data_IF_800029873023
#
_entry.id   IF_800029873023
#
_cell.length_a   1.000
_cell.length_b   1.000
_cell.length_c   1.000
_cell.angle_alpha   90.00
_cell.angle_beta   90.00
_cell.angle_gamma   90.00
#
_symmetry.space_group_name_H-M   'P 1'
#
loop_
_entity.id
_entity.type
_entity.pdbx_description
1 polymer ?
#
# COMPACT_ATOMS: atom_id res chain seq x y z
N UNK A 1 4.69 14.26 16.51
CA UNK A 1 5.33 13.87 17.42
C UNK A 1 6.10 14.27 18.98
N UNK A 2 6.15 15.84 18.30
CA UNK A 2 6.38 16.74 19.42
C UNK A 2 5.55 16.74 20.89
N UNK A 3 4.39 16.36 20.57
CA UNK A 3 3.12 16.54 21.26
C UNK A 3 3.18 15.50 22.11
N UNK A 4 3.91 14.30 22.08
CA UNK A 4 3.68 12.91 22.67
C UNK A 4 5.44 12.33 23.20
N UNK A 5 6.57 13.49 23.48
CA UNK A 5 8.20 13.36 23.60
C UNK A 5 8.67 12.30 23.26
N UNK A 6 8.23 11.66 21.96
CA UNK A 6 8.46 10.29 21.44
C UNK A 6 9.11 10.47 20.39
N UNK A 7 10.53 9.82 19.82
CA UNK A 7 10.77 10.35 18.82
C UNK A 7 10.91 8.85 17.40
N UNK A 8 10.49 8.10 17.91
CA UNK A 8 10.48 6.94 17.40
C UNK A 8 9.30 6.66 16.49
N UNK A 9 9.43 6.30 15.00
CA UNK A 9 8.36 5.95 14.17
C UNK A 9 8.84 4.32 13.70
N UNK A 10 7.68 3.46 13.74
CA UNK A 10 7.82 1.87 13.45
C UNK A 10 7.32 2.68 11.67
N UNK A 11 7.86 1.97 11.16
CA UNK A 11 7.28 1.40 9.31
C UNK A 11 7.56 -0.38 9.17
N UNK A 12 7.05 -1.17 7.74
CA UNK A 12 7.10 -1.89 7.33
C UNK A 12 8.11 -2.00 6.27
N UNK A 13 8.73 -3.42 6.36
CA UNK A 13 9.55 -3.76 5.40
C UNK A 13 8.94 -3.74 4.12
N UNK A 14 9.04 -3.44 2.93
CA UNK A 14 8.38 -3.17 1.54
C UNK A 14 7.52 -2.27 1.52
N UNK A 15 6.80 -1.89 2.48
CA UNK A 15 5.86 -0.83 2.07
C UNK A 15 6.81 0.63 2.15
N UNK A 16 5.93 1.66 1.58
CA UNK A 16 6.43 3.11 1.13
C UNK A 16 5.63 4.25 1.39
N UNK A 17 6.22 4.97 2.02
CA UNK A 17 5.98 6.27 2.18
C UNK A 17 6.18 7.88 1.72
N UNK A 18 6.30 7.95 0.84
CA UNK A 18 6.54 9.13 0.53
C UNK A 18 8.30 9.36 -0.07
N UNK A 19 8.43 10.22 -0.70
CA UNK A 19 9.51 10.56 -0.58
C UNK A 19 10.62 11.39 0.61
N UNK A 20 9.53 10.99 2.03
CA UNK A 20 10.43 11.65 3.36
C UNK A 20 11.58 11.15 3.46
N UNK A 21 12.57 11.98 3.25
CA UNK A 21 14.27 10.62 4.41
C UNK A 21 13.80 10.13 5.40
N UNK A 22 13.19 10.38 6.33
CA UNK A 22 13.23 9.46 7.61
C UNK A 22 12.48 8.16 7.20
N UNK A 23 11.58 8.53 6.02
CA UNK A 23 11.09 6.79 5.90
C UNK A 23 11.74 6.03 4.45
N UNK A 24 12.95 6.79 4.31
CA UNK A 24 13.70 6.30 2.85
C UNK A 24 14.29 5.33 4.08
N UNK A 25 14.10 4.32 4.30
CA UNK A 25 15.27 3.28 5.28
C UNK A 25 14.54 2.02 5.25
N UNK A 26 15.72 1.13 5.81
CA UNK A 26 15.32 -0.39 5.29
C UNK A 26 15.41 -1.16 6.14
N UNK A 27 15.54 -2.13 7.16
CA UNK A 27 15.93 -3.04 8.34
C UNK A 27 17.61 -3.44 7.90
N UNK A 28 18.26 -3.03 9.43
CA UNK A 28 19.78 -3.63 9.15
C UNK A 28 19.65 -4.85 9.05
N UNK A 29 20.96 -5.87 9.79
CA UNK A 29 21.06 -7.01 9.67
C UNK A 29 20.54 -7.34 11.05
N UNK A 30 19.40 -7.33 11.86
CA UNK A 30 18.98 -7.76 12.66
C UNK A 30 17.34 -6.76 13.30
N UNK A 31 16.50 -7.28 13.73
CA UNK A 31 15.21 -6.74 14.33
C UNK A 31 15.66 -5.38 15.13
N UNK A 32 16.14 -5.28 16.02
CA UNK A 32 16.82 -4.72 16.37
C UNK A 32 18.14 -3.76 16.40
N UNK A 33 19.00 -4.21 15.11
CA UNK A 33 19.98 -3.30 14.44
C UNK A 33 19.32 -2.08 14.22
N UNK A 34 20.45 -1.37 14.13
CA UNK A 34 19.71 0.41 13.52
C UNK A 34 19.42 0.21 11.84
N UNK A 35 18.68 1.08 11.74
CA UNK A 35 18.02 1.49 10.15
C UNK A 35 18.80 1.78 9.38
N UNK A 36 19.11 1.17 8.38
CA UNK A 36 20.43 1.84 6.94
C UNK A 36 19.17 2.70 6.22
N UNK A 37 19.95 3.78 6.00
CA UNK A 37 19.14 4.74 4.55
C UNK A 37 19.35 3.84 3.39
N UNK A 38 18.21 3.65 2.92
CA UNK A 38 17.70 3.14 1.51
C UNK A 38 18.44 4.00 0.02
N UNK A 39 18.39 4.61 0.30
CA UNK A 39 19.02 5.35 -0.50
C UNK A 39 19.89 6.18 -0.63
N UNK A 40 20.66 6.65 -1.39
CA UNK A 40 21.93 7.79 -1.21
C UNK A 40 21.45 9.30 -0.56
N UNK A 41 22.81 9.79 -0.14
CA UNK A 41 21.90 11.27 0.46
C UNK A 41 21.51 10.92 1.94
N UNK A 42 20.30 10.54 2.38
CA UNK A 42 19.85 10.47 3.32
C UNK A 42 20.86 10.25 4.68
N UNK A 43 20.77 11.51 5.48
CA UNK A 43 22.12 11.24 6.86
C UNK A 43 21.38 10.21 7.71
N UNK A 44 22.14 9.58 8.58
CA UNK A 44 22.04 8.37 9.43
C UNK A 44 21.36 9.23 10.59
N UNK A 45 22.13 10.47 11.01
CA UNK A 45 21.08 11.26 11.64
C UNK A 45 19.36 11.51 12.09
N UNK A 46 19.09 11.45 10.75
CA UNK A 46 17.82 11.22 10.00
C UNK A 46 17.09 9.70 10.06
N UNK A 47 17.86 8.51 9.45
CA UNK A 47 17.38 7.74 9.80
C UNK A 47 17.03 6.88 10.82
N UNK A 48 17.67 7.50 11.91
CA UNK A 48 17.86 6.10 12.79
C UNK A 48 16.79 6.45 13.83
N UNK A 49 15.79 7.29 13.69
CA UNK A 49 14.58 7.07 14.28
C UNK A 49 13.63 7.18 13.98
N UNK A 50 13.83 5.52 12.97
CA UNK A 50 12.38 5.16 12.30
C UNK A 50 13.31 3.42 12.42
N UNK A 51 12.18 3.24 12.76
CA UNK A 51 12.38 0.99 13.31
C UNK A 51 11.44 0.77 12.43
N UNK A 52 11.77 -0.59 11.48
CA UNK A 52 11.61 -1.70 10.65
C UNK A 52 11.17 -2.48 10.80
N UNK A 53 9.63 -3.10 11.05
CA UNK A 53 9.49 -4.11 11.45
C UNK A 53 8.76 -4.80 10.22
N UNK A 54 8.38 -6.39 10.22
CA UNK A 54 8.16 -7.47 9.24
C UNK A 54 6.90 -7.02 9.11
N UNK A 55 6.47 -7.01 7.69
CA UNK A 55 4.93 -6.94 7.69
C UNK A 55 4.22 -8.26 7.87
N UNK A 56 2.92 -8.37 8.16
CA UNK A 56 2.21 -9.49 9.04
C UNK A 56 2.92 -10.64 9.69
N UNK A 57 3.92 -9.77 10.61
CA UNK A 57 4.70 -10.54 11.39
C UNK A 57 4.49 -9.85 12.71
N UNK A 58 3.60 -9.96 14.00
CA UNK A 58 3.08 -9.49 14.95
C UNK A 58 4.58 -9.52 16.06
N UNK A 59 5.28 -10.55 15.98
CA UNK A 59 6.42 -10.70 16.78
C UNK A 59 7.06 -9.96 16.48
N UNK A 60 7.09 -9.47 15.62
CA UNK A 60 8.67 -8.32 15.00
C UNK A 60 8.27 -7.05 15.89
N UNK A 61 6.65 -6.54 15.88
CA UNK A 61 6.54 -5.75 16.02
C UNK A 61 6.44 -5.35 17.64
N UNK A 62 6.35 -6.84 18.39
CA UNK A 62 6.28 -6.53 19.89
C UNK A 62 7.99 -6.58 20.64
N UNK A 63 8.24 -7.07 19.28
CA UNK A 63 9.90 -7.11 19.85
C UNK A 63 10.11 -5.75 19.93
N UNK A 64 10.48 -4.62 18.88
CA UNK A 64 10.29 -3.50 18.86
C UNK A 64 9.71 -2.29 20.15
N UNK A 65 8.08 -2.35 20.17
CA UNK A 65 7.63 -2.08 21.23
C UNK A 65 8.30 -2.46 22.42
N UNK A 66 8.82 -3.58 23.22
CA UNK A 66 9.33 -3.94 24.10
C UNK A 66 10.80 -3.45 24.19
N UNK A 67 11.33 -3.33 22.98
CA UNK A 67 13.03 -2.78 23.41
C UNK A 67 12.95 -0.81 23.42
N UNK A 68 11.71 -0.32 22.96
CA UNK A 68 11.62 0.80 22.55
C UNK A 68 10.35 1.08 23.71
N UNK A 69 10.13 0.70 24.34
CA UNK A 69 8.99 1.10 25.61
C UNK A 69 8.68 2.69 25.68
N UNK A 70 7.62 2.89 25.84
CA UNK A 70 7.41 4.39 25.59
C UNK A 70 8.29 5.43 24.89
N UNK A 71 8.60 4.90 24.17
CA UNK A 71 9.34 6.01 22.95
C UNK A 71 8.67 5.72 21.26
N UNK A 72 7.98 5.14 21.28
CA UNK A 72 7.27 4.90 19.87
C UNK A 72 5.98 5.62 19.45
N UNK A 73 6.47 6.46 19.08
CA UNK A 73 5.07 7.99 18.48
C UNK A 73 3.97 7.80 17.74
N UNK A 74 4.58 6.46 16.88
CA UNK A 74 3.60 5.97 15.90
C UNK A 74 3.73 4.80 15.28
N UNK A 75 2.75 4.08 14.62
CA UNK A 75 3.21 3.24 13.46
C UNK A 75 2.72 3.62 12.35
N UNK A 76 2.98 3.72 11.25
CA UNK A 76 2.98 3.90 9.86
C UNK A 76 2.67 2.66 9.01
N UNK A 77 1.86 2.24 8.86
CA UNK A 77 1.29 1.34 7.80
C UNK A 77 0.71 1.55 6.31
N UNK A 78 0.82 0.63 5.27
CA UNK A 78 0.28 0.61 4.02
C UNK A 78 -1.25 -0.83 4.61
N UNK A 79 -2.48 -0.46 4.98
CA UNK A 79 -3.39 -1.30 5.19
C UNK A 79 -3.21 -2.95 4.54
N UNK A 80 -2.83 -2.24 3.35
CA UNK A 80 -2.96 -3.50 2.10
C UNK A 80 -1.38 -2.87 1.53
N UNK A 81 -0.54 -3.96 1.61
CA UNK A 81 0.84 -3.40 1.54
C UNK A 81 0.94 -3.24 -0.63
N UNK A 82 1.49 -2.87 -1.60
CA UNK A 82 0.84 -2.69 -2.80
C UNK A 82 2.49 -1.83 -3.51
N UNK A 83 3.52 -1.49 -2.44
CA UNK A 83 4.65 -1.31 -3.40
C UNK A 83 5.84 -2.39 -2.67
N UNK A 84 5.45 -3.42 -2.57
CA UNK A 84 6.09 -4.82 -2.69
C UNK A 84 5.45 -5.88 -4.09
N UNK A 85 4.40 -5.34 -4.29
CA UNK A 85 3.24 -6.39 -5.04
C UNK A 85 2.23 -6.03 -4.00
N UNK A 86 0.90 -6.75 -4.43
CA UNK A 86 -0.36 -6.46 -3.70
C UNK A 86 0.00 -7.19 -2.57
N UNK A 87 -0.01 -7.44 -1.24
CA UNK A 87 0.10 -8.16 -0.17
C UNK A 87 -0.62 -7.60 0.93
N UNK A 88 -1.87 -8.22 0.88
CA UNK A 88 -3.08 -7.93 2.12
C UNK A 88 -2.57 -8.73 3.23
N UNK A 89 -3.21 -7.97 4.43
CA UNK A 89 -3.08 -8.02 5.72
C UNK A 89 -3.40 -9.36 6.49
N UNK A 90 -2.87 -10.06 7.15
CA UNK A 90 -3.17 -11.50 7.88
C UNK A 90 -3.96 -11.05 8.39
N UNK A 91 -5.36 -12.01 8.79
CA UNK A 91 -6.55 -11.81 9.50
C UNK A 91 -5.73 -11.60 11.08
N UNK A 92 -6.48 -10.45 11.49
CA UNK A 92 -6.07 -10.24 12.78
C UNK A 92 -4.61 -8.97 13.16
N UNK A 93 -3.98 -9.24 11.70
CA UNK A 93 -2.84 -8.32 11.88
C UNK A 93 -3.24 -6.40 11.85
N UNK A 94 -3.93 -5.86 11.36
CA UNK A 94 -4.63 -4.59 11.50
C UNK A 94 -5.44 -4.66 13.05
N UNK A 95 -6.08 -5.20 13.47
CA UNK A 95 -6.60 -5.08 15.12
C UNK A 95 -5.57 -5.26 15.98
N UNK A 96 -4.41 -6.52 15.45
CA UNK A 96 -3.36 -5.97 16.94
C UNK A 96 -2.10 -4.82 16.71
N UNK A 97 -2.09 -4.31 15.29
CA UNK A 97 -1.83 -3.34 15.24
C UNK A 97 -2.45 -1.89 16.01
N UNK A 98 -3.70 -2.10 15.77
CA UNK A 98 -4.73 -1.21 16.57
C UNK A 98 -4.39 -1.54 18.40
N UNK A 99 -4.85 -2.40 18.97
CA UNK A 99 -4.26 -2.85 20.30
C UNK A 99 -3.04 -2.55 20.50
N UNK A 100 -1.78 -3.24 20.13
CA UNK A 100 -0.78 -2.63 20.62
C UNK A 100 -0.36 -0.75 20.61
N UNK A 101 -0.91 -0.34 19.79
CA UNK A 101 -0.59 1.25 19.11
C UNK A 101 -1.56 1.93 20.80
N UNK A 102 -2.31 1.05 21.12
CA UNK A 102 -3.86 1.84 21.64
C UNK A 102 -3.02 1.65 23.14
N UNK A 103 -2.82 0.45 23.83
CA UNK A 103 -2.24 0.18 24.67
C UNK A 103 -0.81 0.76 25.21
N UNK A 104 0.07 1.20 24.11
CA UNK A 104 1.23 1.78 24.45
C UNK A 104 1.07 3.20 24.71
N UNK A 105 -0.04 4.09 23.93
CA UNK A 105 -0.13 5.31 23.60
C UNK A 105 0.62 5.85 22.07
N UNK A 106 0.82 5.00 21.65
CA UNK A 106 1.50 5.37 20.77
C UNK A 106 0.37 5.62 19.18
N UNK A 107 0.69 6.58 18.23
CA UNK A 107 -0.72 6.94 17.59
C UNK A 107 -0.48 5.25 15.89
N UNK A 108 -1.55 4.78 15.54
CA UNK A 108 -1.93 4.57 14.59
C UNK A 108 -1.92 4.80 13.26
N UNK A 109 -0.99 5.31 12.10
CA UNK A 109 -1.18 6.09 10.77
C UNK A 109 -1.48 4.95 9.73
N UNK A 110 -2.69 4.85 9.18
CA UNK A 110 -3.05 3.96 7.88
C UNK A 110 -2.77 5.18 6.66
N UNK A 111 -1.22 4.58 5.79
CA UNK A 111 -1.30 4.90 4.79
C UNK A 111 -2.25 4.33 3.58
N UNK A 112 -3.46 5.37 3.30
CA UNK A 112 -4.27 5.01 2.14
C UNK A 112 -4.24 5.70 0.65
N UNK A 113 -2.92 5.90 0.33
CA UNK A 113 -2.92 6.54 -0.67
C UNK A 113 -2.63 5.94 -1.68
N UNK A 114 -2.73 4.30 -1.44
CA UNK A 114 -3.49 3.20 -2.44
C UNK A 114 -4.74 2.78 -1.86
N UNK A 115 -5.06 2.47 -0.64
CA UNK A 115 -6.42 2.14 -0.65
C UNK A 115 -7.27 2.86 -0.66
N UNK A 116 -7.27 4.34 -0.11
CA UNK A 116 -8.20 5.48 -0.17
C UNK A 116 -8.93 5.35 -1.18
N UNK A 117 -10.48 5.28 -0.74
CA UNK A 117 -11.49 5.53 -2.44
C UNK A 117 -11.35 4.17 -2.87
N UNK A 118 -10.48 3.43 -2.68
CA UNK A 118 -10.21 1.99 -3.78
C UNK A 118 -10.81 0.85 -3.27
N UNK A 119 -10.56 0.17 -2.07
CA UNK A 119 -11.33 -0.84 -1.74
C UNK A 119 -12.41 -0.66 -1.27
N UNK A 120 -13.37 0.53 -0.55
CA UNK A 120 -14.24 0.99 0.00
C UNK A 120 -14.70 2.72 -0.17
N UNK A 121 -15.87 3.07 -0.63
CA UNK A 121 -15.57 5.07 -0.23
C UNK A 121 -15.24 4.72 0.98
N UNK A 122 -15.09 4.79 2.06
CA UNK A 122 -14.16 4.84 3.39
C UNK A 122 -12.95 4.29 3.73
N UNK A 123 -12.10 3.74 2.02
CA UNK A 123 -10.84 2.94 2.27
C UNK A 123 -10.67 2.03 2.88
N UNK A 124 -9.54 1.74 3.13
CA UNK A 124 -8.78 0.64 3.64
C UNK A 124 -9.88 0.36 5.79
N UNK A 125 -10.14 1.58 6.25
CA UNK A 125 -10.34 1.70 7.04
C UNK A 125 -11.99 1.06 7.33
N UNK A 126 -12.84 1.71 6.32
CA UNK A 126 -14.14 0.81 6.65
C UNK A 126 -13.63 -0.45 5.71
N UNK A 127 -12.87 -0.88 4.94
CA UNK A 127 -13.31 -2.01 4.44
C UNK A 127 -13.13 -3.25 5.43
N UNK A 128 -12.16 -2.59 6.44
CA UNK A 128 -11.59 -3.77 7.69
C UNK A 128 -11.85 -3.19 9.02
N UNK A 129 -12.89 -2.47 8.88
CA UNK A 129 -13.35 -2.16 10.11
C UNK A 129 -12.33 -1.32 11.23
N UNK A 130 -11.21 -0.88 11.02
CA UNK A 130 -10.15 -0.35 11.77
C UNK A 130 -10.21 1.16 11.57
N UNK A 131 -10.21 1.89 12.62
CA UNK A 131 -10.50 3.12 12.89
C UNK A 131 -8.68 3.81 12.94
N UNK A 132 -8.05 4.00 12.50
CA UNK A 132 -6.72 5.09 12.30
C UNK A 132 -6.50 5.93 13.33
N UNK A 133 -5.54 6.39 14.23
CA UNK A 133 -5.48 8.11 14.37
C UNK A 133 -5.46 9.31 13.78
N UNK A 134 -4.35 8.85 12.35
CA UNK A 134 -4.22 9.40 10.98
C UNK A 134 -4.34 8.68 10.35
N UNK A 135 -4.63 9.19 8.88
CA UNK A 135 -4.88 9.12 7.54
C UNK A 135 -4.15 9.58 6.91
N UNK A 136 -3.38 9.03 5.97
CA UNK A 136 -2.56 9.92 4.72
C UNK A 136 -3.55 9.29 3.00
N UNK A 137 -3.93 10.28 2.66
CA UNK A 137 -4.62 10.15 1.22
C UNK A 137 -4.01 10.99 0.34
N UNK A 138 -3.61 10.42 -1.41
CA UNK A 138 -3.58 10.68 -2.93
C UNK A 138 -4.45 10.25 -3.57
N UNK A 139 -3.64 10.22 -4.86
CA UNK A 139 -3.73 9.41 -5.83
C UNK A 139 -5.40 9.60 -6.21
N UNK A 140 -6.42 8.94 -6.00
CA UNK A 140 -7.69 8.61 -6.65
C UNK A 140 -8.43 10.19 -5.32
N UNK A 141 -7.73 10.36 -4.10
CA UNK A 141 -8.55 11.90 -3.88
C UNK A 141 -8.16 13.03 -5.05
N UNK A 142 -7.14 13.35 -5.69
CA UNK A 142 -7.04 13.91 -6.74
C UNK A 142 -7.62 14.57 -7.93
N UNK A 143 -8.03 13.22 -8.24
CA UNK A 143 -8.88 12.96 -9.22
C UNK A 143 -7.73 12.93 -10.70
N UNK A 144 -6.69 12.71 -10.67
CA UNK A 144 -5.67 12.40 -11.81
C UNK A 144 -4.94 13.75 -11.57
N UNK A 145 -5.18 14.67 -9.94
CA UNK A 145 -4.19 16.19 -10.14
C UNK A 145 -3.16 15.68 -9.05
N UNK A 146 -2.29 16.05 -8.57
CA UNK A 146 -1.24 15.76 -7.80
C UNK A 146 -1.78 16.49 -6.15
N UNK A 147 -2.39 15.61 -5.35
CA UNK A 147 -2.65 15.97 -4.36
C UNK A 147 -2.05 14.95 -3.21
N UNK A 148 -1.84 15.67 -2.14
CA UNK A 148 -1.43 14.95 -0.57
C UNK A 148 -2.37 15.59 0.73
N UNK A 149 -3.06 14.48 1.11
CA UNK A 149 -3.85 14.76 1.72
C UNK A 149 -3.39 14.21 3.45
N UNK A 150 -3.68 14.16 4.53
CA UNK A 150 -3.75 13.86 5.72
C UNK A 150 -4.56 14.64 6.40
N UNK A 151 -5.16 13.42 7.62
CA UNK A 151 -6.23 13.81 8.40
C UNK A 151 -6.61 12.65 9.45
N UNK A 152 -7.54 12.96 10.66
CA UNK A 152 -7.42 11.73 11.67
C UNK A 152 -8.25 12.70 12.64
N UNK A 153 -7.99 12.25 14.01
CA UNK A 153 -8.72 12.89 15.49
C UNK A 153 -8.08 14.48 15.44
N UNK A 154 -9.56 14.97 15.47
CA UNK A 154 -9.11 16.49 15.55
C UNK A 154 -8.52 17.14 16.59
N UNK A 155 -8.07 16.11 17.91
CA UNK A 155 -7.44 16.78 18.96
C UNK A 155 -5.59 16.50 18.19
N UNK A 156 -5.49 15.73 17.38
CA UNK A 156 -4.05 16.01 16.84
C UNK A 156 -4.20 16.83 15.63
N UNK A 157 -5.25 17.35 14.84
CA UNK A 157 -5.38 18.17 14.18
C UNK A 157 -5.51 19.33 14.21
N UNK A 158 -5.65 19.81 15.65
CA UNK A 158 -5.54 21.37 16.24
C UNK A 158 -4.16 21.63 16.54
N UNK A 159 -3.10 20.31 16.53
CA UNK A 159 -1.73 20.86 16.84
C UNK A 159 -1.23 21.58 15.37
N UNK A 160 -1.69 21.19 14.03
CA UNK A 160 -1.37 22.11 13.12
C UNK A 160 -1.64 23.37 13.30
N UNK A 161 -0.53 24.06 12.58
CA UNK A 161 -0.97 25.72 11.70
C UNK A 161 -2.21 25.77 11.58
N UNK A 162 -2.89 26.80 11.87
CA UNK A 162 -2.30 27.74 12.59
C UNK A 162 -3.44 27.77 14.09
N UNK A 163 -3.94 26.69 14.53
CA UNK A 163 -4.34 26.41 15.79
C UNK A 163 -3.53 25.88 16.62
N UNK A 164 -2.24 25.33 16.41
CA UNK A 164 -0.93 24.54 16.90
C UNK A 164 0.22 25.04 16.54
N UNK A 165 1.36 24.70 16.98
CA UNK A 165 2.61 25.02 16.87
C UNK A 165 3.28 24.08 15.42
N UNK A 166 2.48 23.15 15.21
CA UNK A 166 2.96 21.99 13.82
C UNK A 166 3.21 23.04 12.49
N UNK A 167 3.73 23.17 12.31
CA UNK A 167 4.47 23.96 10.75
C UNK A 167 3.62 22.90 10.01
N UNK A 168 3.18 23.70 8.73
CA UNK A 168 2.44 23.05 7.38
C UNK A 168 2.43 24.07 6.77
N UNK A 169 3.16 23.75 5.31
CA UNK A 169 2.95 25.36 4.28
C UNK A 169 3.15 23.79 2.73
N UNK A 170 2.25 24.16 2.07
CA UNK A 170 2.85 23.95 0.32
C UNK A 170 1.88 25.19 -0.46
N UNK A 171 2.88 25.34 -1.30
CA UNK A 171 2.36 26.70 -2.38
C UNK A 171 0.94 25.71 -3.15
N UNK A 172 1.41 24.76 -3.64
CA UNK A 172 0.21 24.18 -4.19
C UNK A 172 -1.08 23.05 -3.20
N UNK A 173 -0.69 23.49 -2.06
CA UNK A 173 -2.04 23.45 -1.15
C UNK A 173 -3.47 23.83 -1.50
N UNK A 174 -4.65 23.24 -1.60
CA UNK A 174 -5.43 23.81 -1.86
C UNK A 174 -6.06 24.53 -3.41
N UNK A 175 -4.83 23.89 -4.42
CA UNK A 175 -5.07 24.24 -5.85
C UNK A 175 -6.70 24.26 -6.30
N UNK A 176 -6.90 25.24 -7.22
CA UNK A 176 -8.49 24.91 -7.57
C UNK A 176 -8.56 23.85 -8.33
N UNK A 177 -8.10 23.73 -9.41
CA UNK A 177 -8.07 22.48 -10.56
C UNK A 177 -8.17 21.45 -9.54
N UNK A 178 -6.97 21.19 -8.95
CA UNK A 178 -6.72 19.71 -8.17
C UNK A 178 -8.38 19.64 -7.32
N UNK A 179 -8.44 20.51 -6.27
CA UNK A 179 -9.78 20.24 -5.98
C UNK A 179 -10.98 20.07 -6.12
N UNK A 180 -11.45 20.52 -7.51
CA UNK A 180 -12.63 20.31 -8.36
C UNK A 180 -12.08 19.25 -8.74
N UNK A 181 -11.08 18.55 -9.73
CA UNK A 181 -11.16 17.24 -10.01
C UNK A 181 -11.32 16.23 -9.10
N UNK A 182 -10.62 16.40 -7.74
CA UNK A 182 -11.35 15.50 -6.48
C UNK A 182 -12.36 15.39 -6.22
N UNK A 183 -12.75 16.75 -5.99
CA UNK A 183 -14.65 16.95 -5.50
C UNK A 183 -15.46 15.91 -6.48
N UNK A 184 -15.06 16.52 -8.01
CA UNK A 184 -15.89 15.62 -8.87
C UNK A 184 -15.63 13.93 -9.26
N UNK A 185 -14.41 13.37 -8.72
CA UNK A 185 -14.44 12.31 -8.61
C UNK A 185 -14.72 11.54 -7.65
N UNK A 186 -14.81 12.34 -6.67
CA UNK A 186 -15.31 11.97 -5.32
C UNK A 186 -16.99 12.09 -5.27
N UNK A 187 -17.72 12.89 -5.64
CA UNK A 187 -19.24 12.62 -6.35
C UNK A 187 -19.25 11.67 -6.79
N UNK A 188 -18.35 11.45 -7.98
CA UNK A 188 -19.00 10.33 -8.54
C UNK A 188 -18.90 8.65 -8.36
N UNK A 189 -17.61 8.45 -7.03
CA UNK A 189 -17.78 7.38 -6.71
C UNK A 189 -18.84 7.33 -5.29
N UNK A 190 -19.07 7.97 -5.20
CA UNK A 190 -20.24 8.16 -3.85
C UNK A 190 -21.95 7.96 -5.21
N UNK A 191 -22.15 8.96 -5.74
CA UNK A 191 -22.96 8.25 -7.26
C UNK A 191 -23.05 7.14 -7.24
N UNK A 192 -22.13 6.38 -7.77
CA UNK A 192 -21.55 5.09 -8.42
C UNK A 192 -21.38 3.78 -7.26
N UNK A 193 -21.70 3.61 -6.06
CA UNK A 193 -20.87 2.62 -5.42
C UNK A 193 -21.04 1.56 -5.81
N UNK A 194 -21.53 1.33 -6.63
CA UNK A 194 -21.79 -0.17 -7.23
C UNK A 194 -20.47 -0.64 -7.92
N UNK A 195 -19.64 0.94 -8.06
CA UNK A 195 -18.24 0.19 -9.01
C UNK A 195 -16.98 -0.61 -8.34
N UNK A 196 -17.56 -0.63 -6.68
CA UNK A 196 -16.30 -1.23 -6.29
C UNK A 196 -16.89 -2.43 -6.32
N UNK A 197 -17.97 -3.53 -6.36
CA UNK A 197 -18.29 -4.39 -6.50
C UNK A 197 -17.92 -5.14 -7.85
N UNK A 198 -18.19 -4.41 -9.32
CA UNK A 198 -18.08 -4.20 -10.14
C UNK A 198 -16.33 -4.85 -10.36
N UNK A 199 -15.93 -4.06 -10.11
CA UNK A 199 -14.34 -3.97 -10.36
C UNK A 199 -13.56 -5.53 -8.99
N UNK A 200 -14.21 -5.72 -8.51
CA UNK A 200 -13.48 -6.59 -7.45
C UNK A 200 -14.14 -7.96 -8.36
N UNK A 201 -15.18 -7.70 -8.64
CA UNK A 201 -16.11 -9.47 -9.86
C UNK A 201 -14.62 -9.05 -11.12
N UNK A 202 -14.52 -8.46 -11.88
CA UNK A 202 -13.53 -7.98 -12.78
C UNK A 202 -12.01 -8.81 -12.30
N UNK A 203 -11.34 -8.47 -11.20
CA UNK A 203 -10.37 -8.28 -10.73
C UNK A 203 -10.54 -9.74 -10.23
N UNK A 204 -11.42 -10.65 -9.65
CA UNK A 204 -11.15 -11.69 -9.00
C UNK A 204 -11.16 -12.85 -10.33
N UNK A 205 -12.08 -12.47 -11.49
CA UNK A 205 -11.69 -13.17 -12.70
C UNK A 205 -10.87 -13.71 -13.49
N UNK A 206 -10.19 -12.19 -13.62
CA UNK A 206 -8.65 -12.18 -14.12
C UNK A 206 -7.80 -12.74 -13.16
N UNK A 207 -7.38 -13.04 -12.38
CA UNK A 207 -6.84 -13.62 -10.89
C UNK A 207 -7.20 -15.03 -11.05
N UNK A 208 -8.47 -15.49 -11.30
CA UNK A 208 -8.50 -16.77 -11.62
C UNK A 208 -7.79 -17.36 -13.16
N UNK A 209 -8.15 -16.67 -13.87
CA UNK A 209 -7.66 -16.85 -15.27
C UNK A 209 -5.68 -16.94 -15.28
N UNK A 210 -5.36 -16.23 -14.37
CA UNK A 210 -3.90 -16.35 -14.01
C UNK A 210 -3.38 -17.52 -13.38
N UNK A 211 -4.52 -18.33 -12.53
CA UNK A 211 -4.19 -18.97 -11.81
C UNK A 211 -5.13 -20.54 -12.92
N UNK A 212 -5.46 -20.39 -13.49
CA UNK A 212 -5.47 -21.53 -14.35
C UNK A 212 -5.16 -21.46 -15.62
N UNK A 213 -4.21 -20.27 -15.61
CA UNK A 213 -2.65 -20.30 -17.04
C UNK A 213 -1.84 -20.81 -16.73
N UNK A 214 -1.16 -20.48 -15.21
CA UNK A 214 0.06 -20.35 -15.15
C UNK A 214 -0.04 -21.19 -13.61
N UNK A 215 -0.73 -22.36 -13.02
CA UNK A 215 -0.96 -23.23 -12.05
C UNK A 215 -0.37 -23.10 -10.91
N UNK A 216 0.53 -23.90 -9.83
CA UNK A 216 1.33 -23.57 -9.19
C UNK A 216 2.56 -22.93 -9.49
N UNK A 217 2.80 -22.52 -10.53
CA UNK A 217 4.13 -21.57 -11.21
C UNK A 217 4.15 -20.13 -10.62
N UNK A 218 2.52 -19.94 -9.94
CA UNK A 218 2.56 -18.40 -9.52
C UNK A 218 1.73 -18.30 -7.94
N UNK A 219 2.09 -17.05 -7.26
CA UNK A 219 1.04 -16.75 -6.14
C UNK A 219 0.55 -16.05 -6.82
N UNK A 220 -0.71 -15.34 -6.98
CA UNK A 220 -1.89 -14.39 -7.61
C UNK A 220 -2.29 -14.42 -5.82
N UNK A 221 -2.02 -12.66 -5.59
CA UNK A 221 -2.83 -11.87 -4.82
C UNK A 221 -3.68 -10.95 -5.17
N UNK A 222 -4.81 -11.19 -4.38
CA UNK A 222 -6.16 -9.93 -5.21
C UNK A 222 -6.66 -9.32 -3.80
N UNK A 223 -7.06 -8.18 -4.10
CA UNK A 223 -8.13 -7.44 -3.00
C UNK A 223 -9.00 -6.65 -3.75
N UNK A 224 -10.15 -6.35 -3.90
CA UNK A 224 -10.68 -5.25 -4.28
C UNK A 224 -10.01 -5.38 -5.54
N UNK A 225 -9.91 -4.44 -6.27
CA UNK A 225 -9.74 -4.05 -7.89
C UNK A 225 -8.00 -3.61 -7.63
N UNK A 226 -7.18 -4.17 -6.82
CA UNK A 226 -6.06 -4.38 -6.73
C UNK A 226 -5.56 -6.07 -6.95
N UNK A 227 -4.36 -6.27 -7.69
CA UNK A 227 -3.43 -7.74 -7.60
C UNK A 227 -2.26 -7.53 -8.40
N UNK A 228 -1.32 -8.76 -7.68
CA UNK A 228 -0.20 -8.92 -8.42
C UNK A 228 0.13 -10.98 -8.53
N UNK A 229 0.42 -10.66 -9.80
CA UNK A 229 1.28 -12.35 -10.13
C UNK A 229 2.46 -12.40 -9.89
N UNK A 230 2.83 -13.10 -8.67
CA UNK A 230 3.92 -13.65 -8.57
C UNK A 230 4.65 -14.71 -8.99
N UNK A 231 5.95 -15.02 -9.87
CA UNK A 231 6.60 -15.93 -10.51
C UNK A 231 7.15 -16.70 -9.50
N UNK A 232 6.49 -17.47 -8.21
CA UNK A 232 7.03 -18.11 -7.57
C UNK A 232 5.86 -19.34 -6.71
N UNK A 233 6.42 -20.54 -6.60
CA UNK A 233 5.13 -21.36 -5.70
C UNK A 233 4.93 -20.78 -4.30
N UNK A 234 5.59 -19.80 -3.91
CA UNK A 234 5.34 -19.56 -2.25
C UNK A 234 4.14 -18.82 -2.15
N UNK A 235 3.55 -18.92 -1.55
CA UNK A 235 2.52 -17.62 -0.87
C UNK A 235 3.12 -16.84 -0.31
N UNK A 236 2.63 -15.83 -1.47
CA UNK A 236 3.41 -13.83 -1.02
C UNK A 236 2.64 -13.05 0.13
N UNK A 237 3.22 -13.25 1.34
CA UNK A 237 2.56 -12.63 2.52
C UNK A 237 3.37 -11.84 3.06
N UNK A 238 4.58 -11.61 2.48
CA UNK A 238 5.92 -10.15 3.02
C UNK A 238 6.88 -10.11 2.24
N UNK A 239 7.39 -9.32 2.56
CA UNK A 239 8.34 -8.27 1.75
C UNK A 239 9.49 -9.81 0.85
N UNK A 240 10.26 -10.29 2.10
CA UNK A 240 10.89 -11.61 1.74
C UNK A 240 10.17 -12.94 1.09
N UNK A 241 9.39 -13.55 1.01
CA UNK A 241 8.40 -14.00 0.15
C UNK A 241 8.06 -13.64 -1.24
N UNK A 242 7.63 -12.48 -1.11
CA UNK A 242 7.28 -11.37 -2.46
C UNK A 242 8.93 -11.67 -3.07
N UNK A 243 9.95 -11.23 -2.56
CA UNK A 243 11.28 -11.56 -3.36
C UNK A 243 11.81 -12.68 -4.04
N UNK A 244 10.70 -13.83 -3.45
CA UNK A 244 11.19 -15.31 -4.01
C UNK A 244 10.96 -15.59 -5.33
N UNK A 245 10.21 -14.41 -6.07
CA UNK A 245 9.71 -14.26 -7.03
C UNK A 245 10.75 -14.57 -8.22
N UNK A 246 10.70 -14.94 -9.50
CA UNK A 246 11.21 -15.07 -10.52
C UNK A 246 11.41 -13.97 -11.14
N UNK A 247 12.17 -12.69 -11.22
CA UNK A 247 12.34 -11.84 -11.83
C UNK A 247 12.51 -11.67 -13.50
N UNK A 248 13.07 -12.69 -13.54
CA UNK A 248 13.39 -12.83 -15.39
C UNK A 248 12.29 -13.64 -15.81
N UNK A 249 11.29 -14.64 -15.26
CA UNK A 249 9.89 -15.20 -15.72
C UNK A 249 8.98 -14.16 -16.12
N UNK A 250 8.69 -13.35 -15.12
CA UNK A 250 7.94 -11.72 -15.29
C UNK A 250 8.36 -11.12 -15.83
N UNK A 251 9.89 -10.40 -16.62
CA UNK A 251 10.34 -9.56 -17.49
C UNK A 251 9.75 -10.57 -18.82
N UNK A 252 10.08 -11.48 -19.10
CA UNK A 252 9.41 -12.32 -20.20
C UNK A 252 7.86 -11.97 -20.54
N UNK A 253 7.03 -12.44 -19.60
CA UNK A 253 5.72 -12.23 -19.34
C UNK A 253 5.15 -10.87 -19.33
N UNK A 254 6.09 -9.72 -18.94
CA UNK A 254 6.00 -8.57 -19.51
C UNK A 254 5.89 -8.31 -21.10
N UNK A 255 7.00 -8.50 -21.58
CA UNK A 255 7.56 -8.23 -22.69
C UNK A 255 6.07 -9.18 -23.68
N UNK A 256 5.73 -10.44 -23.39
CA UNK A 256 5.08 -10.91 -24.26
C UNK A 256 3.60 -10.06 -24.63
N UNK A 257 3.54 -9.75 -23.17
CA UNK A 257 2.04 -9.09 -22.79
C UNK A 257 2.21 -7.92 -23.43
N UNK A 258 3.08 -6.72 -23.70
CA UNK A 258 3.43 -5.89 -24.36
C UNK A 258 3.67 -5.81 -26.12
N UNK A 259 4.20 -7.00 -26.25
CA UNK A 259 3.90 -7.77 -27.83
C UNK A 259 2.23 -7.57 -28.10
N UNK A 260 1.77 -8.18 -27.49
CA UNK A 260 0.24 -8.28 -27.67
C UNK A 260 -0.90 -7.40 -27.27
N UNK A 261 -0.24 -6.31 -27.00
CA UNK A 261 -0.75 -4.89 -26.82
C UNK A 261 -1.94 -4.62 -25.27
N UNK A 262 -0.72 -5.38 -24.77
CA UNK A 262 -1.49 -5.10 -23.01
C UNK A 262 -0.36 -4.94 -22.69
N UNK A 263 -0.17 -3.21 -21.69
CA UNK A 263 0.70 -2.59 -20.52
C UNK A 263 0.40 -2.90 -19.79
N UNK A 264 1.69 -3.58 -18.77
CA UNK A 264 1.30 -4.03 -17.76
C UNK A 264 2.88 -3.16 -16.98
N UNK A 265 2.53 -3.08 -15.46
CA UNK A 265 3.70 -2.27 -14.70
C UNK A 265 5.17 -3.34 -15.33
N UNK A 266 6.02 -2.65 -15.39
CA UNK A 266 7.59 -3.49 -16.29
C UNK A 266 8.21 -4.14 -14.47
N UNK A 267 7.96 -3.84 -13.58
CA UNK A 267 8.27 -4.16 -12.13
C UNK A 267 7.09 -5.18 -11.84
N UNK A 268 7.82 -6.30 -11.54
CA UNK A 268 7.21 -7.88 -10.78
C UNK A 268 6.53 -7.62 -8.95
N UNK A 269 7.09 -6.28 -8.46
CA UNK A 269 6.53 -5.37 -7.39
C UNK A 269 5.46 -4.40 -7.69
N UNK A 270 5.30 -4.17 -8.24
CA UNK A 270 3.93 -3.17 -9.08
C UNK A 270 2.71 -3.77 -8.67
N UNK A 271 1.58 -3.41 -7.95
CA UNK A 271 0.45 -3.75 -8.30
C UNK A 271 -0.29 -3.29 -9.39
N UNK A 272 -1.17 -4.58 -10.46
CA UNK A 272 -2.10 -4.29 -11.35
C UNK A 272 -3.14 -3.63 -10.76
N UNK A 273 -3.99 -2.36 -11.29
CA UNK A 273 -5.10 -1.63 -11.33
C UNK A 273 -5.84 -1.97 -12.38
N UNK A 274 -7.10 -2.53 -11.47
CA UNK A 274 -8.67 -2.72 -12.62
C UNK A 274 -9.24 -1.47 -12.01
N UNK A 275 -10.01 -1.19 -13.37
CA UNK A 275 -10.37 0.40 -13.23
C UNK A 275 -11.82 -0.02 -13.99
N UNK A 276 -12.73 1.04 -14.08
CA UNK A 276 -13.92 1.09 -14.88
C UNK A 276 -14.17 0.74 -16.11
N UNK A 277 -13.14 1.81 -16.60
CA UNK A 277 -12.30 1.92 -18.30
C UNK A 277 -12.14 0.28 -18.96
N UNK A 278 -11.39 -0.84 -18.00
CA UNK A 278 -11.18 -1.81 -18.53
C UNK A 278 -12.81 -2.62 -19.00
N UNK A 279 -12.84 -2.57 -20.38
CA UNK A 279 -14.02 -3.51 -20.85
C UNK A 279 -14.01 -5.21 -20.27
N UNK A 280 -14.89 -5.68 -20.13
CA UNK A 280 -15.05 -7.14 -20.42
C UNK A 280 -13.94 -7.66 -21.45
N UNK A 281 -13.82 -6.97 -22.54
CA UNK A 281 -13.33 -7.56 -24.11
C UNK A 281 -11.77 -7.17 -23.70
N UNK A 282 -11.22 -6.40 -23.33
CA UNK A 282 -10.02 -6.13 -22.72
C UNK A 282 -9.62 -6.95 -21.89
N UNK A 283 -10.53 -7.42 -20.87
CA UNK A 283 -10.14 -8.36 -19.65
C UNK A 283 -9.75 -9.93 -20.14
N UNK A 284 -10.89 -10.10 -21.64
CA UNK A 284 -10.78 -11.41 -21.79
C UNK A 284 -9.66 -10.96 -22.69
N UNK A 285 -9.60 -10.29 -23.65
CA UNK A 285 -8.20 -10.20 -24.65
C UNK A 285 -6.56 -10.45 -23.57
N UNK A 286 -6.80 -10.40 -22.23
CA UNK A 286 -5.68 -10.46 -20.92
C UNK A 286 -5.80 -11.77 -20.56
N UNK A 287 -6.05 -12.71 -20.83
CA UNK A 287 -6.68 -13.95 -20.17
C UNK A 287 -6.26 -14.71 -21.31
N UNK A 288 -5.06 -15.69 -21.16
CA UNK A 288 -4.42 -16.86 -21.83
C UNK A 288 -6.05 -17.99 -22.22
N UNK A 289 -6.08 -17.86 -23.37
CA UNK A 289 -7.33 -18.82 -24.13
C UNK A 289 -6.58 -20.08 -23.87
N UNK A 290 -7.43 -21.04 -22.93
CA UNK A 290 -7.12 -22.70 -23.29
C UNK A 290 -6.74 -22.99 -24.62
N UNK A 291 -7.44 -22.17 -25.99
CA UNK A 291 -7.19 -22.70 -27.42
C UNK A 291 -5.51 -22.40 -27.74
N UNK A 292 -5.02 -21.01 -27.28
CA UNK A 292 -3.80 -20.44 -27.94
C UNK A 292 -3.02 -21.52 -27.80
N UNK A 293 -2.86 -22.45 -26.83
CA UNK A 293 -1.25 -23.41 -26.62
C UNK A 293 -1.90 -24.81 -27.36
N UNK A 294 -3.13 -24.96 -28.18
CA UNK A 294 -2.76 -25.63 -29.54
C UNK A 294 -2.49 -25.78 -30.46
N UNK A 295 -1.62 -24.52 -31.08
CA UNK A 295 -1.41 -24.04 -32.75
C UNK A 295 -0.19 -24.07 -32.83
N UNK A 296 0.72 -24.27 -31.71
CA UNK A 296 2.12 -24.76 -31.85
C UNK A 296 3.12 -26.07 -31.62
N UNK A 297 2.72 -26.38 -32.78
CA UNK A 297 3.51 -27.73 -33.15
C UNK A 297 4.70 -27.24 -34.19
#
# INVERSE_FOLDING_TARGET
MCIRDRDYIVKFKGCYHGHSDGLLVKAGSGVITQTVANSAGVPEGYAKYTLVAEYNDEESVKQLFNAYKGQIAAIIVEPVAANMGVVPPKAGFLEFLRDITQTDGALLIFDEVITGFRLAPGGAQEYFHIKPDLTTLGKIVGGGMPVGTYGGRREIMQCVAPLGEVYQAGTLSGNPIAMTAGIETLKLLDAHPEVYAKLEGKTAGLAQAAREAFGDRVCVNQIGSLMSIFFTDKQVVDMDTAMTSDTKQYAAFFRYMLDHGINLAPSQFEAMFISDAHTEDCLLYTSPSPRDGATSR
#
